data_IF_423797954888
#
_entry.id   IF_423797954888
#
_cell.length_a   1.000
_cell.length_b   1.000
_cell.length_c   1.000
_cell.angle_alpha   90.00
_cell.angle_beta   90.00
_cell.angle_gamma   90.00
#
_symmetry.space_group_name_H-M   'P 1'
#
loop_
_entity.id
_entity.type
_entity.pdbx_description
1 polymer ?
#
# COMPACT_ATOMS: atom_id res chain seq x y z
N UNK A 1 -1.43 -2.58 -24.58
CA UNK A 1 -2.31 -1.92 -23.49
C UNK A 1 -3.18 -2.47 -22.36
N UNK A 2 -3.55 -4.01 -22.55
CA UNK A 2 -4.44 -4.49 -22.01
C UNK A 2 -3.88 -5.00 -20.08
N UNK A 3 -2.28 -5.73 -20.44
CA UNK A 3 -1.09 -5.69 -19.40
C UNK A 3 -0.78 -4.66 -18.74
N UNK A 4 -0.93 -3.15 -18.91
CA UNK A 4 -0.70 -2.12 -18.76
C UNK A 4 -2.03 -1.86 -17.69
N UNK A 5 -2.80 -2.19 -18.28
CA UNK A 5 -4.25 -1.58 -17.45
C UNK A 5 -4.50 -2.80 -16.48
N UNK A 6 -4.49 -3.79 -16.56
CA UNK A 6 -4.32 -4.69 -15.99
C UNK A 6 -3.47 -5.07 -14.29
N UNK A 7 -2.39 -4.51 -14.58
CA UNK A 7 -1.01 -4.33 -14.04
C UNK A 7 -1.62 -3.56 -12.63
N UNK A 8 -1.91 -2.37 -13.48
CA UNK A 8 -2.77 -1.21 -12.50
C UNK A 8 -3.73 -1.30 -11.30
N UNK A 9 -4.71 -2.33 -12.08
CA UNK A 9 -6.11 -2.77 -11.51
C UNK A 9 -5.44 -4.08 -10.47
N UNK A 10 -4.67 -4.95 -11.03
CA UNK A 10 -3.93 -6.05 -9.49
C UNK A 10 -3.58 -5.13 -8.87
N UNK A 11 -2.44 -4.42 -8.61
CA UNK A 11 -1.79 -3.36 -7.71
C UNK A 11 -2.64 -2.50 -6.69
N UNK A 12 -3.59 -1.82 -7.65
CA UNK A 12 -4.75 -1.38 -6.55
C UNK A 12 -5.43 -2.51 -5.97
N UNK A 13 -6.27 -3.56 -6.06
CA UNK A 13 -6.68 -4.55 -5.45
C UNK A 13 -5.67 -5.55 -4.30
N UNK A 14 -4.52 -5.20 -4.84
CA UNK A 14 -3.20 -5.92 -3.80
C UNK A 14 -2.98 -4.71 -2.82
N UNK A 15 -2.63 -3.53 -3.08
CA UNK A 15 -2.93 -2.41 -1.98
C UNK A 15 -4.02 -2.27 -1.23
N UNK A 16 -5.33 -2.71 -1.36
CA UNK A 16 -6.76 -2.96 -0.51
C UNK A 16 -6.59 -4.02 0.42
N UNK A 17 -6.43 -5.57 -0.45
CA UNK A 17 -5.97 -6.69 0.10
C UNK A 17 -4.93 -6.34 1.51
N UNK A 18 -4.05 -6.40 1.27
CA UNK A 18 -2.57 -6.19 2.26
C UNK A 18 -3.34 -5.27 3.11
N UNK A 19 -3.40 -4.04 3.16
CA UNK A 19 -3.87 -2.88 4.04
C UNK A 19 -4.97 -3.90 4.86
N UNK A 20 -5.80 -4.15 4.34
CA UNK A 20 -6.95 -5.36 5.17
C UNK A 20 -6.59 -6.42 5.32
N UNK A 21 -6.12 -6.96 5.60
CA UNK A 21 -5.10 -8.02 6.11
C UNK A 21 -4.05 -7.23 7.22
N UNK A 22 -3.40 -6.55 7.04
CA UNK A 22 -2.69 -6.55 8.43
C UNK A 22 -3.49 -5.01 9.45
N UNK A 23 -4.85 -4.80 8.45
CA UNK A 23 -5.67 -3.73 9.47
C UNK A 23 -5.73 -5.05 10.68
N UNK A 24 -6.66 -6.14 10.00
CA UNK A 24 -6.93 -7.76 11.22
C UNK A 24 -5.64 -7.73 12.12
N UNK A 25 -4.27 -7.99 11.33
CA UNK A 25 -3.38 -8.10 12.60
C UNK A 25 -3.41 -7.18 13.71
N UNK A 26 -3.57 -5.42 13.21
CA UNK A 26 -3.64 -4.84 14.41
C UNK A 26 -4.68 -4.85 15.57
N UNK A 27 -5.90 -5.15 14.71
CA UNK A 27 -7.06 -5.49 15.69
C UNK A 27 -6.73 -6.10 16.82
N UNK A 28 -5.66 -7.21 16.34
CA UNK A 28 -5.85 -9.04 16.69
C UNK A 28 -4.36 -8.35 18.05
N UNK A 29 -3.88 -7.68 18.04
CA UNK A 29 -2.29 -6.81 18.85
C UNK A 29 -2.75 -5.72 19.75
N UNK A 30 -3.67 -5.11 19.19
CA UNK A 30 -3.70 -4.06 19.59
C UNK A 30 -5.65 -4.23 20.50
N UNK A 31 -6.00 -4.99 21.32
CA UNK A 31 -7.45 -4.50 21.78
C UNK A 31 -8.24 -3.88 21.65
N UNK A 32 -7.76 -2.30 21.96
CA UNK A 32 -8.22 -1.18 22.04
C UNK A 32 -8.47 -0.61 20.70
N UNK A 33 -7.69 -1.01 19.81
CA UNK A 33 -7.85 -0.35 18.54
C UNK A 33 -8.93 -0.68 17.91
N UNK A 34 -9.95 -1.57 17.81
CA UNK A 34 -11.25 -1.71 17.51
C UNK A 34 -11.91 -0.55 18.24
N UNK A 35 -12.19 -0.39 19.24
CA UNK A 35 -12.54 0.90 19.72
C UNK A 35 -12.46 2.29 19.04
N UNK A 36 -10.79 2.46 18.68
CA UNK A 36 -10.27 3.61 18.58
C UNK A 36 -11.33 4.06 17.40
N UNK A 37 -10.76 2.95 16.03
CA UNK A 37 -11.21 3.15 14.65
C UNK A 37 -13.12 3.59 15.21
N UNK A 38 -13.75 3.73 15.84
CA UNK A 38 -15.10 4.06 15.99
C UNK A 38 -15.12 5.17 16.23
N UNK A 39 -14.58 5.77 16.67
CA UNK A 39 -14.07 7.17 17.94
C UNK A 39 -13.29 8.08 17.11
N UNK A 40 -11.82 7.46 16.29
CA UNK A 40 -11.26 8.28 15.28
C UNK A 40 -10.36 8.20 16.35
N UNK A 41 -10.29 7.49 17.91
CA UNK A 41 -9.36 8.44 19.41
C UNK A 41 -7.64 7.50 18.70
N UNK A 42 -7.30 7.86 17.80
CA UNK A 42 -5.75 6.81 18.20
C UNK A 42 -4.51 7.21 18.60
N UNK A 43 -3.85 6.84 19.77
CA UNK A 43 -2.80 6.58 19.86
C UNK A 43 -1.63 6.83 19.33
N UNK A 44 -0.35 7.24 19.60
CA UNK A 44 0.53 7.41 18.56
C UNK A 44 1.20 6.10 17.87
N UNK A 45 1.23 5.32 18.87
CA UNK A 45 1.72 3.58 18.38
C UNK A 45 -0.03 3.27 17.75
N UNK A 46 -0.71 3.10 17.74
CA UNK A 46 -2.28 3.12 16.50
C UNK A 46 -2.00 3.87 15.31
N UNK A 47 -1.68 5.26 15.49
CA UNK A 47 -1.08 5.93 14.17
C UNK A 47 0.18 5.72 13.34
N UNK A 48 1.18 5.30 14.25
CA UNK A 48 2.36 4.52 13.61
C UNK A 48 1.89 3.46 12.95
N UNK A 49 1.44 2.33 13.43
CA UNK A 49 0.87 0.98 12.89
C UNK A 49 0.02 1.44 11.60
N UNK A 50 -0.74 2.27 11.45
CA UNK A 50 -1.52 2.22 10.33
C UNK A 50 -0.92 2.66 8.95
N UNK A 51 0.30 3.87 9.36
CA UNK A 51 1.48 4.24 8.62
C UNK A 51 2.10 3.37 8.04
N UNK A 52 2.72 2.38 9.20
CA UNK A 52 3.29 0.86 8.59
C UNK A 52 2.46 0.19 7.80
N UNK A 53 0.97 -0.17 7.83
CA UNK A 53 0.05 -1.04 7.06
C UNK A 53 0.44 -0.18 5.74
N UNK A 54 -0.23 1.16 5.45
CA UNK A 54 0.28 1.82 4.25
C UNK A 54 1.45 2.05 3.63
N UNK A 55 2.17 1.66 4.14
CA UNK A 55 3.76 1.36 3.93
C UNK A 55 3.70 0.12 3.25
N UNK A 56 3.82 -0.74 3.88
CA UNK A 56 3.85 -2.40 3.09
C UNK A 56 2.84 -2.39 2.42
N UNK A 57 1.37 -1.93 2.49
CA UNK A 57 0.59 -1.99 1.03
C UNK A 57 1.28 -1.48 -0.09
N UNK A 58 1.69 -0.38 0.09
CA UNK A 58 2.51 0.49 -0.95
C UNK A 58 3.73 0.12 -1.89
N UNK A 59 4.57 -0.78 -1.14
CA UNK A 59 6.05 -1.10 -1.40
C UNK A 59 5.13 -2.76 -2.11
N UNK A 60 4.12 -3.65 -1.35
CA UNK A 60 3.54 -4.84 -1.91
C UNK A 60 2.78 -4.45 -3.35
N UNK A 61 1.99 -3.41 -3.55
CA UNK A 61 1.41 -3.04 -4.60
C UNK A 61 2.54 -2.72 -5.88
N UNK A 62 3.63 -2.36 -5.34
CA UNK A 62 5.21 -2.45 -6.42
C UNK A 62 5.09 -3.28 -7.13
N UNK A 63 5.84 -4.05 -5.81
CA UNK A 63 6.24 -5.35 -6.54
C UNK A 63 5.37 -6.03 -7.57
N UNK A 64 3.86 -6.02 -6.99
CA UNK A 64 2.96 -6.66 -7.66
C UNK A 64 2.46 -6.46 -9.60
N UNK A 65 2.80 -4.57 -9.14
CA UNK A 65 2.93 -4.14 -10.96
C UNK A 65 3.67 -4.71 -11.49
N UNK A 66 5.33 -4.70 -10.66
CA UNK A 66 6.42 -5.07 -11.68
C UNK A 66 6.55 -6.71 -12.02
N UNK A 67 5.82 -7.42 -11.15
CA UNK A 67 5.68 -8.64 -11.99
C UNK A 67 4.76 -8.83 -13.15
N UNK A 68 4.20 -8.26 -13.26
CA UNK A 68 2.78 -8.34 -14.47
C UNK A 68 3.39 -7.49 -14.75
N UNK A 69 3.60 -6.01 -15.44
CA UNK A 69 4.42 -5.25 -16.21
C UNK A 69 5.81 -5.10 -16.23
N UNK A 70 6.85 -6.00 -16.23
CA UNK A 70 8.00 -5.55 -16.22
C UNK A 70 8.60 -4.58 -16.65
N UNK A 71 8.30 -4.44 -18.02
CA UNK A 71 9.69 -3.41 -19.08
C UNK A 71 8.61 -2.02 -18.66
N UNK A 72 7.43 -1.91 -17.99
CA UNK A 72 7.10 -0.49 -17.98
C UNK A 72 7.57 0.21 -16.72
N UNK A 73 8.31 1.17 -16.97
CA UNK A 73 8.65 2.24 -16.14
C UNK A 73 7.39 3.19 -15.39
N UNK A 74 6.33 3.51 -16.17
CA UNK A 74 5.28 4.20 -15.88
C UNK A 74 4.44 3.60 -14.70
N UNK A 75 3.88 2.10 -15.15
CA UNK A 75 3.14 1.95 -14.08
C UNK A 75 3.60 1.86 -12.71
N UNK A 76 4.41 1.58 -12.36
CA UNK A 76 4.33 2.10 -10.66
C UNK A 76 4.22 3.33 -10.40
N UNK A 77 4.58 4.66 -11.05
CA UNK A 77 4.13 5.77 -11.28
C UNK A 77 2.63 6.22 -10.93
N UNK A 78 1.68 5.94 -11.96
CA UNK A 78 0.48 6.03 -12.37
C UNK A 78 -0.10 5.20 -10.99
N UNK A 79 -0.08 3.82 -10.51
CA UNK A 79 -0.22 3.14 -9.77
C UNK A 79 -0.40 4.37 -8.17
N UNK A 80 1.14 4.20 -7.80
CA UNK A 80 1.13 5.51 -6.72
C UNK A 80 0.07 6.41 -6.47
N UNK A 81 0.49 7.56 -7.88
CA UNK A 81 -0.87 8.17 -7.97
C UNK A 81 -2.03 8.24 -8.02
N UNK A 82 -2.77 7.50 -8.37
CA UNK A 82 -3.80 6.61 -8.56
C UNK A 82 -4.31 6.80 -6.95
N UNK A 83 -3.50 5.85 -6.18
CA UNK A 83 -3.88 5.50 -4.75
C UNK A 83 -3.35 6.90 -3.98
N UNK A 84 -2.82 7.77 -4.33
CA UNK A 84 -2.60 9.01 -3.86
C UNK A 84 -3.74 10.08 -3.80
N UNK A 85 -4.50 9.39 -5.01
CA UNK A 85 -5.39 10.26 -5.63
C UNK A 85 -6.74 10.11 -5.09
N UNK A 86 -6.76 8.98 -4.47
CA UNK A 86 -8.02 8.20 -3.60
C UNK A 86 -7.84 8.30 -2.30
N UNK A 87 -6.74 8.94 -1.74
CA UNK A 87 -6.42 9.24 -0.07
C UNK A 87 -6.21 10.50 -0.07
N UNK A 88 -6.10 11.62 -0.66
CA UNK A 88 -6.21 13.40 -0.71
C UNK A 88 -7.56 13.42 0.27
N UNK A 89 -8.84 13.15 -0.76
CA UNK A 89 -9.87 13.40 -0.56
C UNK A 89 -10.30 12.62 1.28
N UNK A 90 -9.67 11.67 1.47
CA UNK A 90 -9.99 10.76 2.67
C UNK A 90 -9.31 11.83 3.80
N UNK A 91 -7.75 12.45 3.50
CA UNK A 91 -7.25 12.97 4.46
C UNK A 91 -7.53 14.08 4.26
N UNK A 92 -8.09 14.94 3.66
CA UNK A 92 -9.02 16.21 3.73
C UNK A 92 -10.20 16.13 4.67
N UNK A 93 -11.10 15.57 4.78
CA UNK A 93 -12.30 15.27 5.72
C UNK A 93 -11.48 15.05 6.85
N UNK A 94 -10.41 14.55 7.36
CA UNK A 94 -10.02 13.72 8.28
C UNK A 94 -8.68 14.85 8.97
N UNK A 95 -8.74 16.16 8.47
CA UNK A 95 -7.51 16.98 8.61
C UNK A 95 -7.92 17.24 9.95
N UNK A 96 -8.85 17.70 10.57
CA UNK A 96 -8.82 18.25 12.06
C UNK A 96 -8.85 17.04 13.18
N UNK A 97 -9.16 15.51 12.81
CA UNK A 97 -8.95 14.43 13.36
C UNK A 97 -7.68 14.50 13.37
N UNK A 98 -6.64 14.37 12.96
CA UNK A 98 -5.32 13.63 12.82
C UNK A 98 -4.59 14.56 12.62
N UNK A 99 -3.17 14.59 13.36
CA UNK A 99 -2.24 16.11 13.36
C UNK A 99 -1.37 15.88 11.65
N UNK A 100 -0.83 17.04 11.64
CA UNK A 100 -0.52 16.93 10.17
C UNK A 100 0.36 16.22 9.74
N UNK A 101 1.38 16.26 10.68
CA UNK A 101 2.39 15.04 10.33
C UNK A 101 1.42 13.60 10.14
N UNK A 102 1.16 12.99 10.42
CA UNK A 102 0.52 11.90 10.02
C UNK A 102 -0.13 12.21 8.67
N UNK A 103 -0.80 13.39 8.21
CA UNK A 103 -1.23 12.93 6.80
C UNK A 103 0.12 13.40 5.54
N UNK A 104 0.49 14.52 6.14
CA UNK A 104 1.84 14.41 4.93
C UNK A 104 2.41 12.98 5.22
N UNK A 105 3.19 12.62 5.99
CA UNK A 105 3.81 11.36 6.12
C UNK A 105 3.02 9.96 5.36
N UNK A 106 1.32 10.02 5.57
CA UNK A 106 0.76 8.77 4.67
C UNK A 106 0.87 9.19 3.40
N UNK A 107 0.60 10.57 3.00
CA UNK A 107 0.41 11.02 1.29
C UNK A 107 1.50 11.22 0.92
N UNK A 108 2.61 11.30 1.40
CA UNK A 108 4.06 12.23 0.51
C UNK A 108 5.11 10.18 0.80
N UNK A 109 4.36 9.54 1.37
CA UNK A 109 5.40 8.09 1.48
C UNK A 109 4.53 7.08 0.21
N UNK A 110 3.45 7.29 -0.64
CA UNK A 110 2.76 6.48 -1.20
C UNK A 110 3.60 6.39 -2.54
N UNK A 111 3.43 7.50 -2.99
CA UNK A 111 4.37 6.85 -4.64
C UNK A 111 5.56 6.38 -4.71
N UNK A 112 6.69 7.35 -3.51
CA UNK A 112 8.17 6.52 -3.37
C UNK A 112 8.06 4.78 -2.78
N UNK A 113 7.02 4.79 -2.15
CA UNK A 113 7.14 3.17 -1.53
C UNK A 113 6.70 2.10 -2.98
N UNK A 114 5.16 2.62 -3.47
CA UNK A 114 5.30 1.76 -4.65
C UNK A 114 6.32 1.68 -5.83
N UNK A 115 7.07 3.19 -6.12
CA UNK A 115 8.15 3.01 -7.51
C UNK A 115 9.05 2.21 -6.58
N UNK A 116 9.67 2.04 -5.64
CA UNK A 116 10.41 1.52 -4.29
C UNK A 116 10.49 0.12 -4.74
N UNK A 117 8.91 -0.32 -4.35
CA UNK A 117 8.28 -2.04 -4.35
C UNK A 117 8.83 -2.33 -5.62
N UNK A 118 8.47 -1.77 -6.90
CA UNK A 118 8.62 -2.11 -7.78
C UNK A 118 10.10 -2.12 -8.39
N UNK A 119 11.00 -1.89 -7.41
CA UNK A 119 12.58 -2.37 -7.72
C UNK A 119 13.05 -3.69 -7.72
N UNK A 120 12.25 -4.08 -6.39
CA UNK A 120 12.26 -5.13 -6.53
C UNK A 120 12.10 -6.56 -7.23
N UNK A 121 13.48 -7.26 -7.63
CA UNK A 121 13.28 -8.46 -8.65
C UNK A 121 12.42 -9.56 -8.05
N UNK A 122 11.46 -9.88 -8.21
CA UNK A 122 11.22 -11.66 -7.49
C UNK A 122 12.23 -12.14 -8.62
N UNK A 123 13.10 -12.95 -7.87
CA UNK A 123 13.84 -14.09 -8.42
C UNK A 123 13.12 -14.98 -9.08
N UNK A 124 13.21 -15.43 -10.80
CA UNK A 124 12.64 -16.20 -11.31
C UNK A 124 12.63 -17.44 -10.59
N UNK A 125 11.48 -17.85 -10.09
CA UNK A 125 11.15 -19.16 -9.49
C UNK A 125 12.34 -20.47 -10.29
N UNK A 126 13.36 -21.23 -9.76
CA UNK A 126 13.48 -21.56 -9.79
C UNK A 126 12.75 -22.81 -10.66
N UNK A 127 12.49 -23.12 -11.95
CA UNK A 127 11.69 -24.17 -13.26
C UNK A 127 12.83 -25.16 -12.15
N UNK A 128 12.62 -25.79 -11.44
CA UNK A 128 13.15 -27.17 -11.03
C UNK A 128 13.41 -27.70 -12.98
N UNK A 129 14.97 -27.91 -12.86
CA UNK A 129 15.61 -28.80 -14.13
C UNK A 129 14.29 -30.07 -14.19
N UNK A 130 13.58 -30.60 -14.67
CA UNK A 130 13.55 -31.57 -14.85
C UNK A 130 14.48 -32.15 -15.78
N UNK A 131 15.59 -32.52 -15.50
CA UNK A 131 16.67 -33.10 -16.40
C UNK A 131 16.07 -34.83 -16.54
N UNK A 132 15.76 -34.88 -17.40
CA UNK A 132 15.25 -36.36 -18.02
C UNK A 132 16.71 -37.09 -17.21
#
# INVERSE_FOLDING_TARGET
MGRTIGSIVVGLVAWGVVVTLLNFGLRAAIPAYHAAEASLMFTGAMKAGRLIEAAIASFAAGMVVRAIAPASRAVPWVTGLIILALFVPVHIQLWSKFPVWYHLTFLLSIVPLVVLGATVRLAPGRRAAATA
#
